data_IF_149277497215
#
_entry.id   IF_149277497215
#
_cell.length_a   1.000
_cell.length_b   1.000
_cell.length_c   1.000
_cell.angle_alpha   90.00
_cell.angle_beta   90.00
_cell.angle_gamma   90.00
#
_symmetry.space_group_name_H-M   'P 1'
#
loop_
_entity.id
_entity.type
_entity.pdbx_description
1 polymer ?
#
# COMPACT_ATOMS: atom_id res chain seq x y z
N UNK A 1 9.11 -14.05 -9.53
CA UNK A 1 8.04 -14.45 -8.83
C UNK A 1 7.13 -13.63 -7.84
N UNK A 2 5.41 -13.26 -7.88
CA UNK A 2 5.04 -12.22 -7.09
C UNK A 2 5.19 -12.56 -5.66
N UNK A 3 5.58 -12.23 -4.30
CA UNK A 3 5.71 -12.81 -3.27
C UNK A 3 4.38 -12.95 -2.85
N UNK A 4 4.23 -13.95 -1.74
CA UNK A 4 3.43 -14.15 -0.52
C UNK A 4 3.02 -12.62 0.01
N UNK A 5 1.70 -12.95 0.44
CA UNK A 5 1.47 -11.03 1.17
C UNK A 5 0.86 -11.47 2.37
N UNK A 6 0.98 -11.51 3.48
CA UNK A 6 0.37 -11.89 4.46
C UNK A 6 -0.33 -10.15 5.97
N UNK A 7 -1.10 -10.89 6.16
CA UNK A 7 -1.88 -10.23 7.26
C UNK A 7 -2.91 -10.90 7.70
N UNK A 8 -3.12 -9.83 9.03
CA UNK A 8 -4.06 -10.43 10.16
C UNK A 8 -5.45 -9.38 10.22
N UNK A 9 -6.60 -9.81 10.38
CA UNK A 9 -7.80 -8.83 10.60
C UNK A 9 -8.56 -9.55 11.81
N UNK A 10 -8.54 -8.69 12.94
CA UNK A 10 -9.09 -8.83 13.91
C UNK A 10 -10.93 -8.59 13.92
N UNK A 11 -11.55 -9.17 14.72
CA UNK A 11 -13.06 -8.71 14.95
C UNK A 11 -13.49 -9.22 15.97
N UNK A 12 -14.37 -8.47 17.16
CA UNK A 12 -15.04 -8.48 18.04
C UNK A 12 -15.95 -8.66 18.09
N UNK A 13 -16.67 -9.67 18.76
CA UNK A 13 -18.46 -9.86 19.17
C UNK A 13 -18.68 -9.69 20.56
N UNK A 14 -19.35 -8.69 20.40
CA UNK A 14 -20.04 -7.92 21.64
C UNK A 14 -21.11 -8.83 22.30
N UNK A 15 -22.11 -8.99 23.11
CA UNK A 15 -23.06 -9.06 23.46
C UNK A 15 -23.96 -7.97 24.32
N UNK A 16 -24.93 -8.00 23.58
CA UNK A 16 -26.04 -8.89 23.19
C UNK A 16 -25.37 -8.73 21.43
N UNK A 17 -25.31 -9.81 20.89
CA UNK A 17 -25.20 -9.88 19.12
C UNK A 17 -25.92 -9.42 18.71
N UNK A 18 -25.65 -8.26 17.63
CA UNK A 18 -27.04 -7.68 16.87
C UNK A 18 -27.85 -8.72 16.17
N UNK A 19 -29.23 -8.35 15.69
CA UNK A 19 -29.88 -9.18 15.52
C UNK A 19 -29.76 -10.06 14.01
N UNK A 20 -30.51 -11.23 13.69
CA UNK A 20 -29.98 -11.63 12.59
C UNK A 20 -30.01 -11.27 11.14
N UNK A 21 -30.32 -10.21 10.70
CA UNK A 21 -30.23 -9.14 9.86
C UNK A 21 -29.32 -8.41 9.42
N UNK A 22 -28.44 -7.67 10.85
CA UNK A 22 -27.23 -6.98 10.70
C UNK A 22 -26.41 -7.04 10.55
N UNK A 23 -25.27 -7.20 9.38
CA UNK A 23 -23.81 -7.75 9.16
C UNK A 23 -23.14 -6.65 10.00
N UNK A 24 -23.10 -7.37 10.99
CA UNK A 24 -21.32 -6.68 11.43
C UNK A 24 -20.35 -6.79 11.34
N UNK A 25 -19.18 -6.09 10.83
CA UNK A 25 -18.28 -6.14 10.62
C UNK A 25 -17.03 -5.53 10.96
N UNK A 26 -15.65 -5.40 10.96
CA UNK A 26 -14.48 -5.19 11.56
C UNK A 26 -14.30 -3.83 10.54
N UNK A 27 -13.48 -3.23 11.02
CA UNK A 27 -12.52 -2.13 10.77
C UNK A 27 -11.91 -2.88 8.84
N UNK A 28 -11.59 -2.02 8.25
CA UNK A 28 -11.14 -1.95 6.93
C UNK A 28 -9.30 -2.09 7.36
N UNK A 29 -8.65 -3.42 6.85
CA UNK A 29 -7.54 -3.44 7.13
C UNK A 29 -7.05 -3.41 5.55
N UNK A 30 -5.93 -2.92 4.93
CA UNK A 30 -5.72 -3.28 3.70
C UNK A 30 -4.18 -3.78 4.20
N UNK A 31 -4.56 -5.05 3.09
CA UNK A 31 -3.65 -6.58 2.87
C UNK A 31 -3.34 -6.51 1.55
N UNK A 32 -1.44 -6.43 0.77
CA UNK A 32 -1.77 -6.29 -0.92
C UNK A 32 -2.25 -5.40 -1.33
N UNK A 33 -2.41 -3.86 -0.77
CA UNK A 33 -2.72 -2.81 -1.53
C UNK A 33 -4.10 -3.14 -1.61
N UNK A 34 -5.07 -3.73 -0.75
CA UNK A 34 -6.66 -4.35 -1.34
C UNK A 34 -7.33 -3.91 0.17
N UNK A 35 -8.17 -3.55 -0.02
CA UNK A 35 -9.53 -3.23 1.21
C UNK A 35 -9.95 -4.90 1.42
N UNK A 36 -9.56 -5.29 2.88
CA UNK A 36 -10.23 -6.27 3.54
C UNK A 36 -10.98 -5.94 4.60
N UNK A 37 -12.22 -6.82 4.38
CA UNK A 37 -12.90 -6.56 6.20
C UNK A 37 -13.43 -8.10 6.48
N UNK A 38 -13.72 -8.56 7.98
CA UNK A 38 -14.73 -9.54 8.17
C UNK A 38 -15.59 -8.71 8.75
N UNK A 39 -17.04 -9.57 7.62
CA UNK A 39 -18.00 -9.69 8.51
C UNK A 39 -19.04 -10.89 8.98
N UNK A 40 -19.54 -10.99 9.83
CA UNK A 40 -20.60 -12.14 10.80
C UNK A 40 -22.46 -11.84 10.28
N UNK A 41 -22.90 -12.60 10.26
CA UNK A 41 -24.39 -12.98 10.76
C UNK A 41 -24.45 -14.09 11.47
N UNK A 42 -25.77 -14.50 12.29
CA UNK A 42 -26.19 -15.50 12.25
C UNK A 42 -27.84 -15.79 11.23
N UNK A 43 -27.62 -17.03 10.96
CA UNK A 43 -28.34 -17.54 9.89
C UNK A 43 -29.00 -19.05 10.57
N UNK A 44 -30.02 -19.51 10.87
CA UNK A 44 -30.73 -21.23 10.54
C UNK A 44 -30.14 -21.86 9.54
N UNK A 45 -29.19 -22.86 9.97
CA UNK A 45 -28.69 -23.91 9.03
C UNK A 45 -29.42 -25.42 9.34
N UNK A 46 -30.79 -25.73 9.11
CA UNK A 46 -30.62 -27.29 9.21
C UNK A 46 -31.61 -27.23 10.57
N UNK A 47 -31.97 -26.32 10.78
CA UNK A 47 -33.08 -26.22 12.22
C UNK A 47 -32.05 -25.57 13.86
N UNK A 48 -30.66 -25.07 12.97
CA UNK A 48 -29.83 -24.91 14.28
C UNK A 48 -29.05 -23.19 14.03
N UNK A 49 -29.06 -22.30 14.58
CA UNK A 49 -28.75 -20.70 14.65
C UNK A 49 -27.06 -20.77 14.42
N UNK A 50 -26.67 -20.45 13.67
CA UNK A 50 -24.89 -21.16 12.98
C UNK A 50 -24.36 -19.74 13.16
N UNK A 51 -22.93 -19.24 13.34
CA UNK A 51 -22.38 -18.37 12.98
C UNK A 51 -21.81 -17.96 11.78
N UNK A 52 -22.19 -17.23 10.56
CA UNK A 52 -21.68 -17.41 9.62
C UNK A 52 -20.20 -16.31 9.70
N UNK A 53 -18.80 -16.40 8.90
CA UNK A 53 -17.71 -15.32 8.70
C UNK A 53 -17.56 -15.08 7.44
N UNK A 54 -17.47 -14.16 6.89
CA UNK A 54 -17.07 -13.72 5.22
C UNK A 54 -15.90 -13.04 5.51
N UNK A 55 -14.98 -13.20 4.59
CA UNK A 55 -14.19 -12.42 4.39
C UNK A 55 -14.26 -11.59 2.88
N UNK A 56 -14.11 -10.32 3.34
CA UNK A 56 -14.82 -9.44 2.22
C UNK A 56 -13.36 -8.34 1.96
N UNK A 57 -13.29 -8.54 0.17
CA UNK A 57 -12.86 -7.36 -0.63
C UNK A 57 -13.81 -6.44 -1.38
N UNK A 58 -13.18 -5.27 -0.98
CA UNK A 58 -13.82 -4.15 -1.78
C UNK A 58 -13.40 -3.19 -2.63
N UNK A 59 -12.36 -3.59 -3.27
CA UNK A 59 -11.64 -2.65 -4.27
C UNK A 59 -12.94 -2.21 -5.49
N UNK A 60 -12.61 -0.71 -5.72
CA UNK A 60 -13.32 0.18 -6.69
C UNK A 60 -13.13 -0.28 -8.17
N UNK A 61 -11.91 -1.09 -8.19
CA UNK A 61 -11.84 -1.76 -9.44
C UNK A 61 -12.82 -2.89 -10.05
N UNK A 62 -12.67 -3.57 -11.35
CA UNK A 62 -13.08 -4.37 -11.71
C UNK A 62 -12.41 -5.37 -12.05
N UNK A 63 -10.95 -5.07 -12.38
CA UNK A 63 -9.77 -5.84 -12.91
C UNK A 63 -8.70 -6.08 -12.26
N UNK A 64 -9.12 -6.67 -10.98
CA UNK A 64 -8.36 -6.97 -9.97
C UNK A 64 -8.14 -8.63 -9.86
N UNK A 65 -8.00 -9.35 -9.34
CA UNK A 65 -8.10 -10.44 -8.83
C UNK A 65 -6.64 -10.90 -7.61
N UNK A 66 -6.95 -11.75 -6.75
CA UNK A 66 -6.04 -12.07 -5.82
C UNK A 66 -7.07 -13.63 -5.87
N UNK A 67 -5.74 -14.69 -5.23
CA UNK A 67 -5.74 -15.97 -4.49
C UNK A 67 -5.63 -15.49 -3.24
N UNK A 68 -6.57 -15.97 -2.33
CA UNK A 68 -6.56 -16.29 -1.03
C UNK A 68 -6.68 -17.42 -0.04
N UNK A 69 -5.72 -17.93 1.08
CA UNK A 69 -5.86 -19.19 1.82
C UNK A 69 -5.92 -18.09 3.02
N UNK A 70 -6.93 -18.99 3.81
CA UNK A 70 -7.20 -17.81 5.15
C UNK A 70 -7.67 -18.88 6.17
N UNK A 71 -7.51 -18.08 7.18
CA UNK A 71 -7.38 -19.23 8.63
C UNK A 71 -8.53 -18.23 9.25
N UNK A 72 -9.59 -18.82 9.80
CA UNK A 72 -10.69 -17.71 10.95
C UNK A 72 -10.12 -18.84 12.25
N UNK A 73 -9.84 -17.83 13.01
CA UNK A 73 -9.80 -18.47 14.27
C UNK A 73 -10.19 -18.25 15.65
N UNK A 74 -11.32 -18.55 16.06
CA UNK A 74 -11.83 -18.21 17.55
C UNK A 74 -11.50 -18.23 18.27
N UNK A 75 -10.51 -17.30 19.10
CA UNK A 75 -9.35 -17.20 20.40
C UNK A 75 -10.35 -18.40 21.37
N UNK A 76 -8.98 -19.13 22.14
CA UNK A 76 -9.65 -20.10 23.39
C UNK A 76 -10.11 -19.05 24.31
N UNK A 77 -10.90 -19.32 25.01
CA UNK A 77 -11.44 -18.95 26.71
C UNK A 77 -11.10 -19.58 27.74
N UNK A 78 -10.49 -18.99 28.77
CA UNK A 78 -10.71 -20.19 30.15
C UNK A 78 -11.18 -21.69 30.44
N UNK A 79 -12.23 -21.59 30.19
CA UNK A 79 -12.97 -22.79 29.47
C UNK A 79 -13.96 -23.40 28.28
N UNK A 80 -13.26 -23.07 26.69
CA UNK A 80 -13.46 -23.14 25.80
C UNK A 80 -12.59 -22.86 25.12
N UNK A 81 -12.16 -24.73 24.25
CA UNK A 81 -11.12 -24.86 23.62
C UNK A 81 -11.62 -23.43 22.33
N UNK A 82 -10.60 -22.95 21.72
CA UNK A 82 -10.61 -22.13 20.55
C UNK A 82 -11.04 -22.83 19.67
N UNK A 83 -11.21 -22.35 17.89
CA UNK A 83 -11.76 -22.83 17.19
C UNK A 83 -11.70 -22.54 15.71
N UNK A 84 -10.70 -23.34 14.90
CA UNK A 84 -10.09 -22.62 13.77
C UNK A 84 -10.71 -23.65 12.60
N UNK A 85 -10.89 -22.95 11.52
CA UNK A 85 -11.81 -23.36 9.98
C UNK A 85 -10.39 -22.40 9.16
N UNK A 86 -10.63 -23.29 7.73
CA UNK A 86 -9.80 -22.35 6.92
C UNK A 86 -10.82 -22.71 5.33
N UNK A 87 -10.48 -21.67 4.94
CA UNK A 87 -11.15 -21.87 3.69
C UNK A 87 -10.18 -20.92 2.00
N UNK A 88 -9.84 -21.59 0.94
CA UNK A 88 -9.37 -20.88 -0.32
C UNK A 88 -10.49 -20.10 -1.42
N UNK A 89 -9.96 -18.98 -1.63
CA UNK A 89 -11.26 -18.54 -2.73
C UNK A 89 -9.62 -17.26 -3.49
N UNK A 90 -10.85 -17.49 -4.62
CA UNK A 90 -9.86 -16.13 -5.64
C UNK A 90 -10.70 -15.02 -5.64
N UNK A 91 -10.67 -13.86 -5.21
CA UNK A 91 -11.50 -12.69 -4.56
C UNK A 91 -11.15 -11.94 -6.31
N UNK A 92 -11.92 -11.32 -6.68
CA UNK A 92 -12.13 -10.39 -7.79
C UNK A 92 -13.67 -9.66 -7.89
N UNK A 93 -13.81 -8.66 -8.74
CA UNK A 93 -15.03 -8.36 -9.03
C UNK A 93 -16.33 -8.57 -8.76
N UNK A 94 -16.48 -10.42 -9.35
CA UNK A 94 -17.24 -11.29 -8.82
C UNK A 94 -17.87 -12.02 -7.91
N UNK A 95 -16.64 -12.17 -7.10
CA UNK A 95 -16.20 -13.00 -6.15
C UNK A 95 -15.57 -11.89 -4.91
N UNK A 96 -16.37 -11.17 -4.58
CA UNK A 96 -15.74 -10.27 -3.11
C UNK A 96 -15.80 -10.45 -2.14
N UNK A 97 -16.88 -11.66 -1.99
CA UNK A 97 -16.77 -11.95 -0.43
C UNK A 97 -16.51 -13.56 -0.41
N UNK A 98 -16.42 -14.27 0.73
CA UNK A 98 -16.23 -16.08 0.43
C UNK A 98 -15.80 -16.26 2.38
N UNK A 99 -16.34 -17.13 2.80
CA UNK A 99 -16.26 -17.25 4.30
C UNK A 99 -16.98 -18.72 4.68
N UNK A 100 -17.16 -19.18 5.48
CA UNK A 100 -17.19 -19.98 6.38
C UNK A 100 -19.12 -20.11 6.70
N UNK A 101 -19.72 -20.63 6.48
CA UNK A 101 -21.63 -20.46 6.54
C UNK A 101 -21.68 -20.91 7.81
N UNK A 102 -21.07 -21.77 8.47
CA UNK A 102 -21.40 -22.83 9.29
C UNK A 102 -19.83 -22.80 10.77
N UNK A 103 -19.51 -21.81 11.01
CA UNK A 103 -18.73 -21.07 11.42
C UNK A 103 -18.39 -21.94 12.75
N UNK A 104 -19.55 -21.82 13.66
CA UNK A 104 -20.05 -21.95 15.42
C UNK A 104 -21.43 -21.70 15.55
N UNK A 105 -22.08 -22.55 16.49
CA UNK A 105 -23.25 -22.56 16.90
C UNK A 105 -23.57 -21.61 17.59
N UNK A 106 -24.60 -20.80 17.61
CA UNK A 106 -24.80 -19.47 18.83
C UNK A 106 -24.74 -20.18 20.25
N UNK A 107 -25.45 -21.34 20.15
CA UNK A 107 -25.40 -22.09 21.45
C UNK A 107 -23.56 -22.16 22.21
N UNK A 108 -22.88 -22.25 21.27
CA UNK A 108 -21.79 -22.52 22.04
C UNK A 108 -20.95 -21.04 22.18
N UNK A 109 -21.45 -19.95 21.53
CA UNK A 109 -21.20 -18.35 21.58
C UNK A 109 -22.12 -17.83 22.72
N UNK A 110 -22.51 -18.96 23.76
CA UNK A 110 -23.35 -18.04 24.84
C UNK A 110 -22.55 -17.07 25.78
N UNK A 111 -22.61 -15.99 26.16
CA UNK A 111 -21.44 -15.13 27.24
C UNK A 111 -21.60 -15.86 28.21
N UNK A 112 -20.15 -15.93 28.72
CA UNK A 112 -20.43 -16.31 30.16
C UNK A 112 -20.05 -14.60 31.18
N UNK A 113 -20.75 -14.35 31.92
CA UNK A 113 -20.68 -13.73 33.18
C UNK A 113 -19.42 -13.30 33.63
N UNK A 114 -18.69 -12.28 33.11
CA UNK A 114 -16.96 -12.44 34.31
C UNK A 114 -17.39 -12.11 35.77
N UNK A 115 -16.47 -12.26 36.39
CA UNK A 115 -16.66 -12.15 38.02
C UNK A 115 -16.80 -10.68 38.34
N UNK A 116 -16.70 -9.54 37.72
CA UNK A 116 -16.72 -8.41 37.79
C UNK A 116 -18.19 -8.02 36.77
N UNK A 117 -19.16 -9.37 36.45
CA UNK A 117 -20.61 -8.51 35.86
C UNK A 117 -20.80 -8.13 34.96
N UNK A 118 -19.80 -8.15 33.92
CA UNK A 118 -18.99 -7.43 32.46
C UNK A 118 -19.30 -8.90 31.08
N UNK A 119 -20.37 -8.91 30.49
CA UNK A 119 -20.11 -9.71 29.18
C UNK A 119 -19.14 -9.87 28.51
N UNK A 120 -18.52 -11.28 28.28
CA UNK A 120 -17.47 -11.44 27.84
C UNK A 120 -17.51 -10.82 26.10
N UNK A 121 -16.83 -10.41 25.56
CA UNK A 121 -16.27 -10.12 24.12
C UNK A 121 -15.91 -11.52 23.65
N UNK A 122 -16.25 -12.24 22.43
CA UNK A 122 -15.64 -13.18 21.52
C UNK A 122 -14.91 -12.11 21.08
N UNK A 123 -13.30 -12.58 20.65
CA UNK A 123 -12.64 -11.97 19.61
C UNK A 123 -12.50 -13.23 18.24
N UNK A 124 -12.41 -12.74 17.19
CA UNK A 124 -11.95 -14.25 16.42
C UNK A 124 -11.18 -12.85 15.54
N UNK A 125 -9.73 -14.14 14.66
CA UNK A 125 -8.53 -13.30 14.05
C UNK A 125 -8.61 -14.62 12.82
N UNK A 126 -8.71 -13.47 11.52
CA UNK A 126 -8.51 -14.01 10.28
C UNK A 126 -6.67 -13.86 9.96
N UNK A 127 -6.32 -14.71 9.90
CA UNK A 127 -5.29 -14.92 9.12
C UNK A 127 -5.22 -14.84 7.50
N UNK A 128 -4.28 -13.83 6.56
CA UNK A 128 -4.88 -14.12 5.37
C UNK A 128 -3.50 -14.33 4.28
N UNK A 129 -3.31 -15.38 3.99
CA UNK A 129 -2.21 -15.22 2.80
C UNK A 129 -2.33 -15.13 1.36
N UNK A 130 -2.28 -14.07 0.76
CA UNK A 130 -2.61 -13.11 -0.64
C UNK A 130 -1.59 -13.53 -1.93
N UNK A 131 -1.99 -14.16 -2.92
CA UNK A 131 -0.97 -14.86 -3.62
C UNK A 131 -1.63 -14.47 -5.00
N UNK A 132 -0.56 -14.63 -6.26
CA UNK A 132 -1.14 -14.38 -7.65
C UNK A 132 -2.27 -13.10 -7.54
N UNK A 133 -1.95 -12.08 -6.96
CA UNK A 133 -2.50 -10.47 -7.50
C UNK A 133 -2.39 -9.95 -8.10
N UNK A 134 -3.05 -9.56 -9.16
CA UNK A 134 -3.32 -8.76 -10.83
C UNK A 134 -4.40 -7.64 -10.42
N UNK A 135 -3.94 -6.36 -11.24
CA UNK A 135 -4.69 -5.33 -11.26
C UNK A 135 -4.54 -4.26 -10.17
N UNK A 136 -3.78 -5.21 -9.13
CA UNK A 136 -3.55 -3.60 -8.30
C UNK A 136 -1.70 -3.75 -8.45
N UNK A 137 -1.38 -2.08 -7.98
CA UNK A 137 0.30 -2.08 -8.36
C UNK A 137 0.67 -2.70 -6.38
N UNK A 138 1.64 -3.52 -6.73
CA UNK A 138 2.16 -4.15 -5.46
C UNK A 138 3.04 -2.89 -5.15
N UNK A 139 3.23 -2.57 -4.13
CA UNK A 139 3.68 -1.26 -3.33
C UNK A 139 5.08 -2.56 -2.79
N UNK A 140 6.56 -2.58 -3.38
CA UNK A 140 7.35 -3.09 -2.43
C UNK A 140 7.42 -2.53 -1.28
N UNK A 141 6.80 -3.92 -0.11
CA UNK A 141 6.89 -3.39 1.56
C UNK A 141 8.39 -4.17 1.98
N UNK A 142 8.86 -2.87 2.44
CA UNK A 142 10.19 -3.43 3.11
C UNK A 142 9.89 -4.22 4.02
N UNK A 143 10.61 -5.30 3.65
CA UNK A 143 10.59 -6.24 4.59
C UNK A 143 11.60 -6.51 5.88
N UNK A 144 10.73 -5.78 7.22
CA UNK A 144 12.14 -5.95 7.85
C UNK A 144 12.10 -7.19 8.88
N UNK A 145 11.55 -8.35 8.53
CA UNK A 145 11.63 -9.54 9.02
C UNK A 145 12.28 -10.54 8.82
N UNK A 146 12.85 -10.21 7.48
CA UNK A 146 13.37 -11.85 6.30
C UNK A 146 15.18 -11.59 6.87
N UNK A 147 15.00 -13.05 6.81
CA UNK A 147 16.89 -13.39 7.10
C UNK A 147 17.37 -13.18 5.80
N UNK A 148 18.20 -11.94 6.17
CA UNK A 148 19.91 -10.92 5.56
C UNK A 148 20.31 -11.36 4.84
N UNK A 149 19.79 -13.07 4.52
CA UNK A 149 20.62 -13.44 2.81
C UNK A 149 20.87 -12.91 1.39
N UNK A 150 20.31 -11.91 1.24
CA UNK A 150 19.90 -11.14 0.00
C UNK A 150 19.71 -9.52 -0.01
N UNK A 151 19.40 -8.56 0.59
CA UNK A 151 19.41 -7.09 0.56
C UNK A 151 20.65 -6.54 1.18
N UNK A 152 21.73 -5.78 -0.05
CA UNK A 152 22.69 -4.59 0.11
C UNK A 152 21.34 -3.59 0.89
N UNK A 153 20.67 -3.63 1.56
CA UNK A 153 19.58 -2.43 1.67
C UNK A 153 19.75 -2.33 3.35
N UNK A 154 20.30 -3.19 3.89
CA UNK A 154 20.20 -3.60 5.70
C UNK A 154 21.90 -3.33 5.74
N UNK A 155 22.09 -2.68 6.91
CA UNK A 155 23.45 -2.54 7.60
C UNK A 155 22.94 -2.42 8.88
N UNK A 156 21.92 -3.02 9.49
CA UNK A 156 21.61 -2.41 11.29
C UNK A 156 20.49 -3.34 11.51
N UNK A 157 20.72 -4.28 12.46
CA UNK A 157 19.95 -5.33 13.26
C UNK A 157 19.48 -4.60 14.22
N UNK A 158 18.19 -4.67 14.34
CA UNK A 158 17.65 -4.03 16.21
C UNK A 158 17.38 -5.33 16.77
N UNK A 159 17.53 -5.67 18.25
CA UNK A 159 17.25 -6.66 18.98
C UNK A 159 16.30 -6.36 20.25
N UNK A 160 15.12 -6.85 20.82
CA UNK A 160 14.27 -5.87 21.84
C UNK A 160 15.47 -6.78 23.27
N UNK A 161 15.05 -6.15 24.15
CA UNK A 161 15.33 -6.73 25.32
C UNK A 161 14.38 -7.22 26.52
N UNK A 162 13.04 -7.17 25.78
CA UNK A 162 11.58 -7.51 25.84
C UNK A 162 11.32 -9.25 25.41
N UNK A 163 11.92 -8.97 23.87
CA UNK A 163 11.67 -10.05 23.02
C UNK A 163 13.08 -10.66 22.26
N UNK A 164 14.42 -11.35 22.43
CA UNK A 164 15.83 -11.43 22.35
C UNK A 164 15.32 -12.31 21.09
N UNK A 165 14.32 -12.96 21.14
CA UNK A 165 14.39 -13.79 19.60
C UNK A 165 13.77 -13.20 18.59
N UNK A 166 13.23 -11.71 18.93
CA UNK A 166 12.70 -11.08 17.60
C UNK A 166 13.82 -10.34 16.92
N UNK A 167 13.68 -9.76 15.54
CA UNK A 167 14.69 -9.08 14.85
C UNK A 167 14.27 -8.30 14.02
N UNK A 168 14.75 -6.94 14.03
CA UNK A 168 13.97 -5.83 12.49
C UNK A 168 15.64 -5.59 11.96
N UNK A 169 15.20 -5.27 10.36
CA UNK A 169 16.39 -5.59 9.71
C UNK A 169 16.53 -3.77 9.04
N UNK A 170 17.20 -3.14 9.61
CA UNK A 170 16.87 -1.83 8.29
C UNK A 170 18.38 -0.66 8.34
N UNK A 171 18.40 0.52 7.43
CA UNK A 171 19.67 0.80 6.81
C UNK A 171 19.76 2.28 8.24
N UNK A 172 21.36 1.54 8.48
CA UNK A 172 21.56 3.33 9.13
C UNK A 172 21.23 4.56 8.73
N UNK A 173 21.52 4.61 7.59
CA UNK A 173 21.76 5.70 6.81
C UNK A 173 20.63 6.54 6.37
N UNK A 174 19.65 5.84 5.82
CA UNK A 174 18.03 6.02 5.87
C UNK A 174 17.38 6.61 7.69
N UNK A 175 17.42 6.18 8.25
CA UNK A 175 17.00 5.89 9.64
C UNK A 175 17.81 7.44 9.93
N UNK A 176 19.25 7.82 10.15
CA UNK A 176 19.74 8.64 10.29
C UNK A 176 19.69 10.35 9.45
N UNK A 177 18.73 9.73 8.44
CA UNK A 177 18.17 10.97 7.57
C UNK A 177 16.83 11.53 8.34
N UNK A 178 16.20 10.94 8.99
CA UNK A 178 14.85 10.95 9.67
C UNK A 178 15.08 11.39 11.36
N UNK A 179 16.04 10.75 11.93
CA UNK A 179 16.04 11.32 13.64
C UNK A 179 17.45 11.81 13.73
N UNK A 180 17.85 12.76 14.14
CA UNK A 180 18.89 13.30 14.85
C UNK A 180 19.70 12.44 15.63
N UNK A 181 18.69 11.66 16.95
CA UNK A 181 19.23 10.72 17.59
C UNK A 181 20.04 9.13 16.71
N UNK A 182 19.10 8.56 15.62
CA UNK A 182 19.69 7.74 15.04
C UNK A 182 20.99 7.97 14.25
N UNK A 183 20.81 9.41 13.80
CA UNK A 183 22.07 10.20 13.11
C UNK A 183 23.66 9.67 14.09
N UNK A 184 22.94 10.36 15.68
CA UNK A 184 24.08 10.25 16.26
C UNK A 184 24.88 9.15 16.86
N UNK A 185 23.60 8.14 16.96
CA UNK A 185 24.02 6.60 17.71
C UNK A 185 24.75 6.13 16.84
N UNK A 186 24.80 6.21 14.98
CA UNK A 186 25.35 5.24 14.03
C UNK A 186 26.03 6.42 13.40
N UNK A 187 26.30 7.14 13.56
CA UNK A 187 27.32 8.12 13.25
C UNK A 187 28.28 9.14 13.52
N UNK A 188 28.42 9.16 14.91
CA UNK A 188 28.94 9.85 16.08
C UNK A 188 29.62 8.88 16.84
N UNK A 189 30.47 9.38 17.98
CA UNK A 189 31.87 8.69 18.70
C UNK A 189 31.00 7.56 19.84
N UNK A 190 29.44 7.16 19.24
CA UNK A 190 29.14 6.23 20.19
C UNK A 190 29.39 4.80 20.60
N UNK A 191 28.50 4.08 21.41
CA UNK A 191 29.61 2.38 21.13
C UNK A 191 28.95 1.80 19.95
N UNK A 192 28.02 2.37 19.78
CA UNK A 192 26.75 1.84 18.95
C UNK A 192 27.16 1.80 17.33
N UNK A 193 28.37 3.16 16.45
CA UNK A 193 28.79 3.81 15.49
C UNK A 193 29.32 2.00 14.90
N UNK A 194 30.14 1.16 15.43
CA UNK A 194 30.83 0.19 14.88
C UNK A 194 29.79 -1.49 15.23
N UNK A 195 28.64 -1.39 15.57
CA UNK A 195 27.88 -2.52 15.71
C UNK A 195 26.75 -2.49 15.01
N UNK A 196 26.76 -3.54 14.59
CA UNK A 196 25.74 -4.05 13.35
C UNK A 196 24.53 -4.40 13.71
N UNK A 197 24.48 -4.88 15.20
CA UNK A 197 23.28 -4.90 16.36
C UNK A 197 23.32 -4.31 17.17
N UNK A 198 22.31 -3.90 17.92
CA UNK A 198 21.68 -2.67 18.74
C UNK A 198 20.39 -3.09 19.30
N UNK A 199 20.59 -2.93 21.02
CA UNK A 199 19.72 -3.78 21.57
C UNK A 199 18.86 -2.19 22.31
N UNK A 200 17.33 -2.56 22.12
CA UNK A 200 16.77 -1.80 22.10
C UNK A 200 16.00 -2.22 23.61
N UNK A 201 15.34 -1.14 24.69
CA UNK A 201 14.49 -1.34 25.37
C UNK A 201 12.72 -1.23 24.99
N UNK A 202 12.64 -0.37 23.78
CA UNK A 202 11.33 -0.56 23.23
C UNK A 202 10.58 -1.95 22.91
N UNK A 203 9.35 -1.87 22.33
CA UNK A 203 8.17 -2.81 22.11
C UNK A 203 8.73 -3.07 20.40
N UNK A 204 9.18 -4.08 20.35
CA UNK A 204 9.13 -4.51 18.64
C UNK A 204 8.23 -4.62 18.13
N UNK A 205 7.08 -4.65 18.06
CA UNK A 205 5.79 -3.97 17.89
C UNK A 205 5.85 -2.80 17.22
N UNK A 206 5.91 -1.78 18.78
CA UNK A 206 5.67 -0.64 18.27
C UNK A 206 6.89 -0.01 17.32
N UNK A 207 8.36 -0.59 17.50
CA UNK A 207 9.37 -0.18 16.89
C UNK A 207 9.05 -0.25 15.67
N UNK A 208 8.58 -1.89 15.07
CA UNK A 208 8.18 -2.19 13.60
C UNK A 208 7.31 -1.53 13.00
N UNK A 209 6.25 -1.10 13.78
CA UNK A 209 4.88 0.25 12.97
C UNK A 209 5.98 1.52 12.82
N UNK A 210 6.61 1.79 13.59
CA UNK A 210 7.51 3.18 13.27
C UNK A 210 9.14 2.87 12.10
N UNK A 211 9.32 2.04 12.21
CA UNK A 211 10.04 1.52 11.12
C UNK A 211 9.09 1.88 9.57
N UNK A 212 7.95 0.76 9.74
CA UNK A 212 7.12 1.10 8.19
C UNK A 212 6.68 2.42 8.29
N UNK A 213 6.51 3.18 9.46
CA UNK A 213 6.38 4.76 8.90
C UNK A 213 7.75 5.76 8.43
N UNK A 214 8.41 5.18 9.08
CA UNK A 214 10.02 6.34 8.30
C UNK A 214 10.21 5.55 7.18
N UNK A 215 10.23 4.49 6.73
CA UNK A 215 10.38 4.19 5.50
C UNK A 215 9.22 4.03 3.97
N UNK A 216 9.00 4.56 2.79
CA UNK A 216 9.20 5.26 1.92
C UNK A 216 7.95 6.50 2.50
N UNK A 217 8.83 7.61 2.10
CA UNK A 217 7.94 8.92 2.22
C UNK A 217 7.01 9.28 0.76
N UNK A 218 5.81 9.21 1.09
CA UNK A 218 4.78 9.45 -0.15
C UNK A 218 4.61 10.91 -0.25
N UNK A 219 6.22 11.55 -0.33
CA UNK A 219 5.99 13.30 -0.68
C UNK A 219 5.12 13.36 -2.08
N UNK A 220 4.08 13.93 -2.88
CA UNK A 220 3.66 13.72 -3.73
C UNK A 220 4.20 14.74 -5.00
N UNK A 221 4.38 14.30 -5.77
CA UNK A 221 4.68 15.17 -7.08
C UNK A 221 3.64 16.12 -7.78
N UNK A 222 4.07 17.53 -7.09
CA UNK A 222 3.02 18.42 -7.98
C UNK A 222 3.78 19.70 -8.55
N UNK A 223 2.79 20.65 -8.93
CA UNK A 223 3.25 22.12 -10.04
C UNK A 223 4.48 22.51 -9.24
N UNK A 224 4.77 22.58 -7.92
CA UNK A 224 5.99 23.16 -7.17
C UNK A 224 7.07 22.30 -6.82
N UNK A 225 7.09 21.51 -6.93
CA UNK A 225 8.31 20.29 -6.85
C UNK A 225 8.40 19.82 -8.38
N UNK A 226 7.78 19.45 -8.78
CA UNK A 226 8.07 18.48 -10.58
C UNK A 226 9.24 18.82 -11.36
N UNK A 227 9.29 20.26 -11.32
CA UNK A 227 10.03 21.28 -12.25
C UNK A 227 11.93 20.86 -11.99
N UNK A 228 12.43 20.73 -10.32
CA UNK A 228 13.06 21.15 -9.88
C UNK A 228 13.62 19.04 -9.60
N UNK A 229 12.87 18.26 -9.04
CA UNK A 229 12.75 17.17 -9.28
C UNK A 229 12.61 16.29 -10.30
N UNK A 230 12.59 16.57 -11.42
CA UNK A 230 12.68 16.17 -12.55
C UNK A 230 14.39 16.19 -13.20
N UNK A 231 14.74 17.78 -12.87
CA UNK A 231 15.91 17.70 -13.56
C UNK A 231 17.30 17.03 -12.58
N UNK A 232 16.88 17.29 -11.29
CA UNK A 232 17.44 16.40 -10.15
C UNK A 232 17.51 14.74 -10.39
N UNK A 233 16.58 14.39 -11.04
CA UNK A 233 16.49 12.89 -11.53
C UNK A 233 17.15 12.59 -12.27
N UNK A 234 17.17 13.10 -13.29
CA UNK A 234 18.41 13.68 -14.51
C UNK A 234 19.64 13.30 -14.21
N UNK A 235 19.68 14.70 -13.83
CA UNK A 235 21.62 14.70 -12.78
C UNK A 235 22.24 13.38 -12.21
N UNK A 236 21.31 12.84 -11.32
CA UNK A 236 21.72 11.39 -10.24
C UNK A 236 20.86 10.50 -10.88
N UNK A 237 20.19 10.09 -12.29
CA UNK A 237 19.90 8.68 -13.07
C UNK A 237 19.19 8.32 -11.85
N UNK A 238 18.32 9.06 -11.55
CA UNK A 238 17.28 8.32 -10.51
C UNK A 238 15.78 7.88 -11.58
N UNK A 239 15.61 6.59 -12.08
CA UNK A 239 15.06 6.22 -12.76
C UNK A 239 13.35 6.55 -12.96
N UNK A 240 13.00 6.13 -11.41
CA UNK A 240 11.78 6.13 -10.60
C UNK A 240 10.95 7.45 -10.39
N UNK A 241 11.83 8.83 -9.75
CA UNK A 241 11.28 10.40 -9.60
C UNK A 241 11.04 10.41 -11.26
N UNK A 242 12.11 10.08 -11.99
CA UNK A 242 12.17 11.04 -13.48
C UNK A 242 10.51 10.11 -13.89
N UNK A 243 10.25 8.81 -13.58
CA UNK A 243 9.01 8.06 -14.38
C UNK A 243 7.48 9.19 -13.74
N UNK A 244 7.72 8.92 -12.31
CA UNK A 244 6.65 10.01 -11.84
C UNK A 244 6.66 11.36 -11.58
N UNK A 245 7.31 12.04 -12.52
CA UNK A 245 7.17 13.26 -12.80
C UNK A 245 6.54 13.28 -14.34
N UNK A 246 7.63 12.50 -15.10
CA UNK A 246 6.81 12.51 -16.49
C UNK A 246 4.99 12.11 -16.20
N UNK A 247 4.85 10.95 -15.54
CA UNK A 247 3.30 10.70 -15.60
C UNK A 247 2.45 12.19 -14.96
N UNK A 248 3.10 13.12 -14.00
CA UNK A 248 2.34 13.84 -12.91
C UNK A 248 2.06 14.58 -14.36
N UNK A 249 3.36 15.00 -15.28
CA UNK A 249 3.11 15.74 -16.39
C UNK A 249 2.69 15.78 -17.52
N UNK A 250 2.30 14.69 -17.74
CA UNK A 250 1.17 14.13 -18.76
C UNK A 250 -0.26 14.10 -18.27
N UNK A 251 -0.59 13.86 -16.69
CA UNK A 251 -1.80 14.44 -16.21
C UNK A 251 -2.25 15.57 -16.06
N UNK A 252 -1.25 16.43 -15.56
CA UNK A 252 -1.61 17.53 -14.86
C UNK A 252 -2.29 18.69 -15.75
N UNK A 253 -3.39 19.37 -15.10
CA UNK A 253 -3.66 20.47 -16.14
C UNK A 253 -3.22 21.80 -15.76
N UNK A 254 -2.69 21.94 -14.30
CA UNK A 254 -2.22 22.91 -14.03
C UNK A 254 -0.27 23.28 -14.60
N UNK A 255 0.25 22.80 -15.05
CA UNK A 255 1.65 22.74 -15.78
C UNK A 255 1.24 22.74 -17.29
N UNK A 256 1.20 24.31 -17.84
CA UNK A 256 1.11 24.80 -19.41
C UNK A 256 1.77 23.28 -20.40
N UNK A 257 1.16 23.50 -21.73
CA UNK A 257 1.82 22.57 -22.20
C UNK A 257 2.92 23.41 -23.16
N UNK A 258 3.29 24.59 -23.26
CA UNK A 258 5.04 24.73 -23.47
C UNK A 258 5.75 24.20 -22.36
N UNK A 259 5.46 24.45 -21.02
CA UNK A 259 6.27 23.74 -20.25
C UNK A 259 6.87 22.62 -20.04
N UNK A 260 5.90 21.92 -20.48
CA UNK A 260 6.09 20.41 -20.82
C UNK A 260 7.10 19.56 -21.93
N UNK A 261 6.41 20.47 -23.18
CA UNK A 261 7.44 20.25 -23.91
C UNK A 261 9.10 21.42 -23.84
N UNK A 262 8.86 21.68 -23.25
CA UNK A 262 10.23 22.26 -23.03
C UNK A 262 10.89 21.74 -22.14
N UNK A 263 10.57 20.86 -21.23
CA UNK A 263 10.94 19.96 -20.41
C UNK A 263 11.24 17.95 -20.96
N UNK A 264 10.62 18.31 -21.63
CA UNK A 264 10.20 16.73 -22.59
C UNK A 264 11.25 16.60 -24.08
N UNK A 265 11.36 18.19 -24.31
CA UNK A 265 12.68 18.33 -25.03
C UNK A 265 13.82 18.06 -24.65
N UNK A 266 14.34 19.02 -23.44
CA UNK A 266 15.65 19.11 -23.08
C UNK A 266 15.62 17.56 -22.39
N UNK A 267 14.99 16.50 -21.92
CA UNK A 267 15.44 15.28 -21.69
C UNK A 267 14.92 14.50 -21.95
N UNK A 268 14.60 14.53 -23.44
CA UNK A 268 14.04 13.79 -24.28
C UNK A 268 12.98 12.42 -23.92
N UNK A 269 12.20 12.99 -23.52
CA UNK A 269 10.83 12.34 -22.73
C UNK A 269 10.13 12.32 -23.85
N UNK A 270 10.20 11.60 -24.83
CA UNK A 270 9.20 11.29 -25.82
C UNK A 270 7.51 10.91 -25.74
N UNK A 271 7.67 10.10 -24.59
CA UNK A 271 5.83 9.95 -24.28
C UNK A 271 5.59 11.03 -23.59
N UNK A 272 5.62 12.09 -22.96
CA UNK A 272 5.42 13.19 -22.55
C UNK A 272 5.43 14.44 -23.59
N UNK A 273 6.08 14.23 -24.81
CA UNK A 273 6.22 14.97 -26.03
C UNK A 273 4.87 14.44 -27.10
N UNK A 274 4.76 12.95 -27.20
CA UNK A 274 3.00 12.80 -27.86
C UNK A 274 2.24 12.58 -27.35
N UNK A 275 1.89 12.70 -25.67
CA UNK A 275 0.93 13.54 -24.94
C UNK A 275 0.53 14.85 -25.23
N UNK A 276 1.34 16.06 -25.15
CA UNK A 276 1.34 16.86 -25.59
C UNK A 276 1.10 17.31 -26.62
N UNK A 277 1.62 16.76 -28.05
CA UNK A 277 0.79 17.01 -29.52
C UNK A 277 -0.48 16.15 -29.86
N UNK A 278 -0.66 14.77 -28.97
CA UNK A 278 -2.23 14.85 -28.99
C UNK A 278 -3.64 15.43 -28.45
N UNK A 279 -2.98 16.65 -27.54
CA UNK A 279 -4.12 17.50 -26.70
C UNK A 279 -4.37 18.52 -27.55
N UNK A 280 -3.32 18.82 -28.14
CA UNK A 280 -3.24 19.71 -29.27
C UNK A 280 -4.35 19.63 -30.55
N UNK A 281 -5.55 20.09 -30.32
CA UNK A 281 -6.36 19.43 -31.64
C UNK A 281 -7.17 20.71 -32.48
N UNK A 282 -6.81 21.50 -32.06
CA UNK A 282 -7.00 23.18 -32.59
C UNK A 282 -5.93 23.84 -32.49
N UNK A 283 -6.26 24.73 -33.96
CA UNK A 283 -4.63 25.04 -34.41
C UNK A 283 -4.48 26.61 -33.96
N UNK A 284 -5.45 27.12 -33.14
CA UNK A 284 -5.46 28.40 -32.01
C UNK A 284 -4.45 27.55 -30.59
N UNK A 285 -4.46 27.05 -30.70
CA UNK A 285 -3.68 26.15 -29.42
C UNK A 285 -2.02 26.08 -29.74
N UNK A 286 -2.15 25.83 -30.71
CA UNK A 286 -0.77 25.96 -31.56
C UNK A 286 -0.08 27.11 -31.80
N UNK A 287 -0.66 28.14 -32.34
CA UNK A 287 -1.08 29.17 -32.37
C UNK A 287 -0.10 30.19 -31.41
N UNK A 288 -1.10 30.02 -30.19
CA UNK A 288 -0.88 30.49 -28.64
C UNK A 288 0.43 29.91 -28.00
N UNK A 289 0.75 28.80 -28.43
CA UNK A 289 1.80 28.13 -28.13
C UNK A 289 3.20 29.13 -28.75
N UNK A 290 2.77 29.49 -29.63
CA UNK A 290 4.29 30.12 -30.73
C UNK A 290 4.22 31.79 -30.08
N UNK A 291 3.51 32.47 -29.45
CA UNK A 291 3.31 33.55 -28.58
C UNK A 291 3.90 33.67 -27.39
N UNK A 292 4.07 32.31 -26.68
CA UNK A 292 4.83 32.36 -25.73
C UNK A 292 6.06 32.29 -25.58
N UNK A 293 6.81 33.21 -24.45
CA UNK A 293 8.71 32.97 -24.48
C UNK A 293 9.22 31.88 -24.30
N UNK A 294 7.77 30.93 -24.19
CA UNK A 294 9.10 29.38 -23.92
C UNK A 294 9.07 28.88 -25.30
N UNK A 295 8.51 29.19 -26.08
CA UNK A 295 8.56 28.42 -27.68
C UNK A 295 9.69 29.08 -28.24
N UNK A 296 10.56 29.88 -28.08
CA UNK A 296 11.47 30.36 -28.41
C UNK A 296 12.89 29.09 -27.98
N UNK A 297 12.57 28.34 -26.63
CA UNK A 297 13.56 27.68 -26.13
C UNK A 297 13.53 26.40 -27.04
N UNK A 298 12.45 26.12 -27.49
CA UNK A 298 12.19 24.60 -28.17
C UNK A 298 13.04 24.52 -29.22
N UNK A 299 13.78 23.44 -29.25
CA UNK A 299 14.46 22.50 -30.14
C UNK A 299 13.69 22.58 -31.85
N UNK A 300 14.22 22.84 -32.90
CA UNK A 300 14.12 23.07 -34.36
C UNK A 300 13.37 21.90 -34.23
N UNK A 301 13.39 20.50 -33.89
CA UNK A 301 12.83 19.14 -33.93
C UNK A 301 10.80 19.22 -33.50
N UNK A 302 11.46 20.17 -32.50
CA UNK A 302 9.65 19.95 -31.64
C UNK A 302 8.84 20.88 -32.83
N UNK A 303 9.81 22.25 -32.75
CA UNK A 303 9.14 23.35 -33.79
C UNK A 303 8.61 22.88 -34.62
N UNK A 304 9.48 21.76 -35.75
CA UNK A 304 8.61 21.08 -36.83
C UNK A 304 7.97 20.28 -36.42
N UNK A 305 7.56 19.36 -35.63
CA UNK A 305 6.78 18.52 -35.15
C UNK A 305 4.97 19.49 -34.91
N UNK A 306 5.29 20.46 -34.13
CA UNK A 306 4.44 21.19 -33.77
C UNK A 306 3.72 21.52 -35.59
N UNK A 307 4.40 22.17 -36.26
CA UNK A 307 4.11 22.59 -37.86
C UNK A 307 3.34 21.80 -38.30
N UNK A 308 3.77 19.82 -38.36
CA UNK A 308 3.33 18.56 -39.08
C UNK A 308 1.83 18.67 -38.37
N UNK A 309 1.93 19.18 -37.06
CA UNK A 309 1.03 18.85 -36.28
C UNK A 309 -0.43 19.78 -37.38
N UNK A 310 0.02 21.39 -37.25
CA UNK A 310 -0.58 22.02 -37.67
C UNK A 310 -1.50 21.01 -39.33
N UNK A 311 -0.40 20.95 -39.87
CA UNK A 311 -0.65 20.37 -41.41
C UNK A 311 -2.44 19.12 -41.02
N UNK A 312 -1.43 18.10 -40.20
CA UNK A 312 -2.62 17.16 -40.01
C UNK A 312 -3.83 17.90 -39.23
N UNK A 313 -4.14 18.67 -38.33
CA UNK A 313 -5.46 19.23 -38.38
C UNK A 313 -6.20 20.24 -39.57
N UNK A 314 -5.00 20.41 -40.73
CA UNK A 314 -5.99 21.15 -41.90
C UNK A 314 -6.50 20.63 -42.55
N UNK A 315 -6.12 18.96 -42.35
CA UNK A 315 -6.19 17.75 -43.57
C UNK A 315 -7.98 16.97 -42.62
N UNK A 316 -8.22 17.60 -41.47
CA UNK A 316 -9.68 17.25 -40.91
C UNK A 316 -10.81 18.11 -41.49
#
# INVERSE_FOLDING_TARGET
MAGKIEGLITLNLSYPYKSNNILSSSEVCVIGDLPWYISYHFHEISGKDQLAINLNCNNSSNLWSCDAQVEIRLLPREKKPGLIKTFKNTFNAKSRSSGIADFSSRVELKPMVTSAGEHETHKIEASIVLTNIRGVLNVPNIDFLGDISDDNLSNVTFIFDSEKSQKLHANKSYLSLHSPVFKSMFFSNFAEQNQEQIVLDDSFEEFHELLQVIYPTRKPIDEKNVEFLIRLADKYAITHVMYECERFLMESEKVGVIQKLIVSDDLSLAKLQDNCFRKLVQIEQITSLRETKGYEKLSESVKLELLEKVFQILKK
#
